data_IF_039323208220
#
_entry.id   IF_039323208220
#
_cell.length_a   1.000
_cell.length_b   1.000
_cell.length_c   1.000
_cell.angle_alpha   90.00
_cell.angle_beta   90.00
_cell.angle_gamma   90.00
#
_symmetry.space_group_name_H-M   'P 1'
#
loop_
_entity.id
_entity.type
_entity.pdbx_description
1 polymer ?
#
# COMPACT_ATOMS: atom_id res chain seq x y z
N UNK A 1 22.18 41.61 -11.33
CA UNK A 1 21.13 41.00 -12.02
C UNK A 1 21.37 39.53 -12.11
N UNK A 2 20.23 38.72 -12.15
CA UNK A 2 20.35 37.12 -12.01
C UNK A 2 20.71 36.97 -13.34
N UNK A 3 21.14 37.12 -14.16
CA UNK A 3 22.12 37.11 -15.47
C UNK A 3 22.98 36.51 -14.83
N UNK A 4 24.20 37.36 -13.98
CA UNK A 4 25.37 36.74 -13.51
C UNK A 4 25.06 35.40 -13.00
N UNK A 5 24.44 34.92 -12.44
CA UNK A 5 24.08 33.61 -11.99
C UNK A 5 23.58 32.43 -12.82
N UNK A 6 23.71 32.56 -14.43
CA UNK A 6 23.23 31.50 -15.47
C UNK A 6 24.49 29.91 -15.53
N UNK A 7 25.66 30.57 -14.87
CA UNK A 7 26.89 29.33 -14.88
C UNK A 7 26.93 29.14 -13.52
N UNK A 8 25.91 29.05 -12.78
CA UNK A 8 25.76 28.33 -11.64
C UNK A 8 25.14 27.20 -11.16
N UNK A 9 24.88 25.64 -10.93
CA UNK A 9 24.52 24.71 -10.87
C UNK A 9 24.82 24.56 -9.40
N UNK A 10 23.02 24.09 -8.96
CA UNK A 10 23.07 23.85 -7.69
C UNK A 10 23.79 22.54 -7.71
N UNK A 11 24.24 22.13 -6.92
CA UNK A 11 24.66 20.56 -5.81
C UNK A 11 24.17 20.13 -4.83
N UNK A 12 23.13 19.34 -4.88
CA UNK A 12 22.62 18.63 -3.17
C UNK A 12 24.12 17.83 -2.60
N UNK A 13 24.62 18.81 -1.71
CA UNK A 13 25.73 17.93 -0.82
C UNK A 13 25.23 17.34 0.83
N UNK A 14 24.30 17.27 0.80
CA UNK A 14 23.57 16.38 2.14
C UNK A 14 22.67 17.36 2.66
N UNK A 15 22.13 16.77 4.13
CA UNK A 15 22.56 15.09 4.36
C UNK A 15 21.76 14.62 3.13
N UNK A 16 21.74 14.02 2.18
CA UNK A 16 20.35 12.67 1.45
C UNK A 16 19.75 12.54 2.67
N UNK A 17 18.47 12.89 2.54
CA UNK A 17 17.41 12.11 3.58
C UNK A 17 15.91 12.38 2.71
N UNK A 18 15.57 11.22 2.44
CA UNK A 18 14.40 10.60 1.68
C UNK A 18 13.14 10.93 2.78
N UNK A 19 13.18 11.25 4.20
CA UNK A 19 12.13 11.12 4.77
C UNK A 19 11.80 10.30 5.42
N UNK A 20 10.61 9.81 5.96
CA UNK A 20 9.69 8.26 6.34
C UNK A 20 9.72 7.41 4.72
N UNK A 21 10.13 5.98 4.60
CA UNK A 21 9.78 5.28 3.46
C UNK A 21 8.37 4.72 3.98
N UNK A 22 7.36 4.54 3.25
CA UNK A 22 6.43 4.41 3.38
C UNK A 22 5.50 3.39 2.23
N UNK A 23 6.63 2.75 1.30
CA UNK A 23 6.58 2.17 0.09
C UNK A 23 8.07 1.36 -0.37
N UNK A 24 7.75 0.31 -0.33
CA UNK A 24 8.71 -0.72 -0.78
C UNK A 24 8.52 -1.88 -1.77
N UNK A 25 9.54 -1.75 -2.85
CA UNK A 25 9.48 -3.14 -3.70
C UNK A 25 10.37 -3.49 -4.11
N UNK A 26 10.58 -5.29 -4.03
CA UNK A 26 12.04 -5.89 -5.08
C UNK A 26 11.49 -6.48 -6.13
N UNK A 27 12.62 -6.56 -6.94
CA UNK A 27 12.70 -6.95 -8.48
C UNK A 27 12.69 -8.47 -8.39
N UNK A 28 11.92 -9.70 -8.62
CA UNK A 28 11.38 -11.03 -8.43
C UNK A 28 12.69 -11.39 -9.28
N UNK A 29 12.82 -10.85 -10.64
CA UNK A 29 13.82 -11.57 -11.68
C UNK A 29 15.37 -10.79 -11.47
N UNK A 30 15.73 -9.99 -10.38
CA UNK A 30 16.86 -9.08 -9.67
C UNK A 30 16.75 -9.39 -7.97
N UNK A 31 17.63 -10.18 -7.31
CA UNK A 31 16.85 -10.21 -6.33
C UNK A 31 17.72 -9.20 -5.22
N UNK A 32 18.60 -8.32 -5.76
CA UNK A 32 19.64 -7.52 -5.52
C UNK A 32 19.07 -6.00 -5.87
N UNK A 33 17.84 -6.20 -6.33
CA UNK A 33 17.25 -4.83 -6.62
C UNK A 33 16.02 -4.55 -5.85
N UNK A 34 15.72 -3.20 -5.28
CA UNK A 34 14.79 -3.12 -4.45
C UNK A 34 14.44 -1.66 -4.81
N UNK A 35 13.39 -1.16 -4.72
CA UNK A 35 12.98 0.45 -4.58
C UNK A 35 12.11 0.83 -3.67
N UNK A 36 12.51 2.24 -3.06
CA UNK A 36 12.08 2.32 -2.11
C UNK A 36 11.63 4.11 -2.36
N UNK A 37 10.22 4.10 -1.61
CA UNK A 37 9.22 5.52 -1.58
C UNK A 37 9.73 5.96 -0.14
N UNK A 38 9.73 7.50 -0.53
CA UNK A 38 10.08 8.34 0.48
C UNK A 38 9.53 9.46 0.20
N UNK A 39 8.62 9.71 2.28
CA UNK A 39 7.27 11.11 1.91
C UNK A 39 7.80 12.31 1.63
N UNK A 40 9.18 12.55 1.14
CA UNK A 40 9.55 13.99 0.70
C UNK A 40 10.82 13.99 -0.04
N UNK A 41 11.52 13.00 -0.06
CA UNK A 41 12.64 12.47 -1.29
C UNK A 41 12.66 11.66 -2.18
N UNK A 42 11.44 11.45 -2.93
CA UNK A 42 10.68 10.67 -4.00
C UNK A 42 10.89 9.67 -3.94
N UNK A 43 12.03 8.40 -5.11
CA UNK A 43 11.89 6.86 -5.16
C UNK A 43 13.42 7.22 -5.45
N UNK A 44 13.76 5.55 -4.69
CA UNK A 44 14.69 5.74 -4.45
C UNK A 44 15.08 4.12 -4.69
N UNK A 45 16.20 3.69 -5.40
CA UNK A 45 16.45 2.49 -5.96
C UNK A 45 18.36 1.77 -5.24
N UNK A 46 18.30 0.27 -5.37
CA UNK A 46 19.41 0.00 -5.13
C UNK A 46 19.67 -0.93 -6.02
N UNK A 47 20.85 -1.70 -6.36
CA UNK A 47 21.13 -2.99 -7.41
C UNK A 47 21.64 -3.49 -6.44
N UNK A 48 22.49 -3.50 -5.48
CA UNK A 48 22.91 -4.09 -4.68
C UNK A 48 22.48 -4.39 -3.24
N UNK A 49 21.63 -5.11 -3.01
CA UNK A 49 21.27 -5.12 -1.30
C UNK A 49 20.93 -4.56 -0.91
N UNK A 50 20.92 -3.13 -1.43
CA UNK A 50 20.55 -1.73 -0.01
C UNK A 50 22.18 -0.96 0.09
N UNK A 51 23.02 -1.45 -0.19
CA UNK A 51 24.54 -0.76 0.14
C UNK A 51 24.62 0.45 -0.50
N UNK A 52 24.21 0.88 -1.56
CA UNK A 52 23.99 2.37 -2.30
C UNK A 52 22.39 2.55 -2.47
N UNK A 53 21.95 3.55 -2.57
CA UNK A 53 20.59 3.85 -3.16
C UNK A 53 20.98 5.39 -3.60
N UNK A 54 20.62 4.78 -5.09
CA UNK A 54 20.40 6.41 -5.86
C UNK A 54 18.52 7.00 -5.95
N UNK A 55 18.58 8.23 -6.03
CA UNK A 55 17.62 8.66 -6.40
C UNK A 55 17.19 8.69 -7.86
N UNK A 56 16.15 8.46 -7.96
CA UNK A 56 15.63 8.08 -9.69
C UNK A 56 14.53 8.76 -10.09
N UNK A 57 14.10 9.67 -9.08
CA UNK A 57 12.68 10.46 -9.88
C UNK A 57 13.17 11.68 -9.63
N UNK A 58 14.75 12.32 -9.57
CA UNK A 58 14.65 13.97 -9.08
C UNK A 58 14.37 14.36 -10.96
N UNK A 59 13.99 15.79 -11.14
CA UNK A 59 13.65 16.17 -12.17
C UNK A 59 12.11 15.24 -12.83
N UNK A 60 11.86 14.64 -12.91
CA UNK A 60 10.46 13.72 -13.20
C UNK A 60 9.43 14.38 -11.94
N UNK A 61 9.21 13.99 -10.88
CA UNK A 61 8.04 14.19 -9.95
C UNK A 61 7.82 15.40 -9.72
N UNK A 62 6.46 16.03 -9.69
CA UNK A 62 6.24 17.17 -9.35
C UNK A 62 6.00 17.64 -7.81
N UNK A 63 6.12 16.46 -6.67
CA UNK A 63 5.95 16.22 -5.69
C UNK A 63 6.58 15.36 -4.86
N UNK A 64 7.36 15.41 -4.19
CA UNK A 64 8.34 14.55 -3.58
C UNK A 64 7.80 13.45 -3.11
N UNK A 65 6.41 13.35 -2.55
CA UNK A 65 5.73 12.82 -1.80
C UNK A 65 5.14 11.02 -2.28
N UNK A 66 5.72 9.87 -1.86
CA UNK A 66 5.47 8.45 -2.58
C UNK A 66 4.99 7.88 -1.59
N UNK A 67 3.28 7.14 -1.97
CA UNK A 67 2.37 6.31 -0.96
C UNK A 67 2.47 4.99 -1.09
N UNK A 68 2.58 4.50 -2.89
CA UNK A 68 2.71 3.27 -2.80
C UNK A 68 3.76 3.23 -4.50
N UNK A 69 4.74 1.76 -4.05
CA UNK A 69 5.62 1.28 -5.43
C UNK A 69 5.03 -0.29 -5.38
N UNK A 70 5.07 -0.11 -6.52
CA UNK A 70 4.33 -1.71 -7.01
C UNK A 70 5.68 -1.90 -8.31
N UNK A 71 6.46 -3.31 -8.32
CA UNK A 71 6.91 -3.44 -10.02
C UNK A 71 6.30 -4.62 -9.95
N UNK A 72 6.08 -4.56 -11.92
CA UNK A 72 5.85 -5.57 -12.41
C UNK A 72 6.47 -7.35 -11.98
N UNK A 73 5.67 -8.37 -12.22
CA UNK A 73 6.63 -9.88 -11.62
C UNK A 73 6.75 -10.11 -13.15
N UNK A 74 6.07 -9.86 -14.15
CA UNK A 74 5.85 -10.24 -15.67
C UNK A 74 7.58 -9.39 -16.65
N UNK A 75 7.32 -8.09 -16.40
CA UNK A 75 8.51 -7.30 -16.87
C UNK A 75 9.06 -6.42 -15.75
N UNK A 76 10.18 -6.78 -15.53
CA UNK A 76 10.81 -5.59 -14.08
C UNK A 76 11.00 -3.98 -14.56
N UNK A 77 10.94 -4.13 -16.30
CA UNK A 77 11.25 -2.53 -16.42
C UNK A 77 9.83 -1.67 -16.35
N UNK A 78 8.99 -2.46 -15.87
CA UNK A 78 7.73 -1.74 -15.44
C UNK A 78 7.78 -1.71 -13.85
N UNK A 79 7.67 0.02 -13.73
CA UNK A 79 7.39 0.04 -12.34
C UNK A 79 6.35 1.37 -12.32
N UNK A 80 5.55 1.19 -11.31
CA UNK A 80 4.48 1.67 -11.34
C UNK A 80 4.28 2.74 -9.64
N UNK A 81 4.25 4.03 -9.42
CA UNK A 81 4.37 4.71 -8.58
C UNK A 81 3.00 5.40 -7.91
N UNK A 82 2.57 5.66 -7.34
CA UNK A 82 1.28 6.15 -6.66
C UNK A 82 1.73 7.86 -5.48
N UNK A 83 1.14 8.37 -5.89
CA UNK A 83 2.35 9.78 -4.83
C UNK A 83 0.66 9.92 -3.46
N UNK A 84 1.21 10.68 -3.22
CA UNK A 84 1.13 10.87 -1.74
C UNK A 84 0.98 10.16 -0.78
N UNK A 85 1.32 10.57 0.81
CA UNK A 85 1.77 9.75 2.11
C UNK A 85 0.36 9.73 2.42
N UNK A 86 -0.02 8.27 2.52
CA UNK A 86 -1.40 7.46 2.66
C UNK A 86 -0.97 7.42 4.39
N UNK A 87 -0.29 7.18 5.22
CA UNK A 87 -0.03 7.34 6.33
C UNK A 87 -0.34 8.21 7.29
N UNK A 88 -1.67 8.28 7.34
CA UNK A 88 -2.26 9.52 8.44
C UNK A 88 -1.95 10.17 9.69
N UNK A 89 -0.72 11.38 9.56
CA UNK A 89 -0.32 11.33 10.72
C UNK A 89 -0.93 12.85 11.45
N UNK A 90 -0.12 13.33 12.58
CA UNK A 90 -1.26 13.46 13.45
C UNK A 90 -0.65 15.29 13.49
N UNK A 91 0.22 15.53 12.09
CA UNK A 91 0.92 16.76 11.92
C UNK A 91 0.63 17.31 10.84
N UNK A 92 1.39 16.43 10.27
CA UNK A 92 1.30 17.05 8.34
C UNK A 92 0.78 16.30 7.48
N UNK A 93 0.50 15.54 6.29
CA UNK A 93 0.72 14.32 5.90
C UNK A 93 0.73 14.94 3.88
N UNK A 94 1.76 15.02 3.46
CA UNK A 94 1.76 15.29 2.10
C UNK A 94 1.33 15.02 1.20
N UNK A 95 0.65 15.83 0.62
CA UNK A 95 -0.19 15.21 -0.92
C UNK A 95 0.57 14.89 -1.66
N UNK A 96 0.24 13.89 -3.06
CA UNK A 96 0.79 13.86 -4.21
C UNK A 96 -0.12 13.91 -5.44
N UNK A 97 0.47 13.73 -6.33
CA UNK A 97 -0.60 14.64 -7.85
C UNK A 97 -0.70 13.64 -8.90
N UNK A 98 -0.65 11.85 -8.36
CA UNK A 98 -1.17 11.06 -9.31
C UNK A 98 -0.66 10.14 -9.46
N UNK A 99 -0.35 8.84 -10.27
CA UNK A 99 0.46 8.02 -10.61
C UNK A 99 1.31 8.15 -11.61
N UNK A 100 2.70 7.90 -11.55
CA UNK A 100 3.71 7.84 -12.56
C UNK A 100 4.38 6.00 -12.55
N UNK A 101 4.44 6.02 -14.04
CA UNK A 101 4.95 5.18 -14.92
C UNK A 101 6.41 5.03 -15.48
N UNK A 102 7.59 3.76 -15.11
CA UNK A 102 8.30 3.87 -15.72
C UNK A 102 8.70 2.46 -16.38
N UNK A 103 9.22 2.53 -17.76
CA UNK A 103 9.27 1.17 -18.52
C UNK A 103 10.71 1.12 -18.61
N UNK A 104 11.35 1.53 -18.01
CA UNK A 104 13.16 1.08 -18.28
C UNK A 104 13.45 1.26 -16.87
N UNK A 105 12.63 0.35 -15.94
CA UNK A 105 13.24 0.33 -14.58
C UNK A 105 13.54 1.80 -13.60
N UNK A 106 13.01 2.03 -14.10
CA UNK A 106 13.30 3.78 -13.18
C UNK A 106 14.30 4.89 -14.14
N UNK A 107 14.72 4.61 -15.23
CA UNK A 107 15.06 5.61 -15.72
C UNK A 107 14.82 6.49 -16.58
N UNK A 108 13.39 6.62 -16.97
CA UNK A 108 12.57 7.93 -16.63
C UNK A 108 11.03 7.37 -16.53
N UNK A 109 9.96 8.54 -16.43
CA UNK A 109 9.19 8.59 -15.33
C UNK A 109 8.35 9.03 -16.20
N UNK A 110 7.03 8.71 -16.46
CA UNK A 110 5.60 9.58 -17.67
C UNK A 110 5.05 9.28 -16.33
N UNK A 111 4.06 10.90 -15.81
CA UNK A 111 3.08 10.90 -15.41
C UNK A 111 1.56 10.19 -16.30
N UNK A 112 1.06 9.43 -15.44
CA UNK A 112 0.17 8.41 -16.22
C UNK A 112 -1.34 9.04 -15.50
N UNK A 113 -1.64 10.23 -14.73
CA UNK A 113 -3.41 10.64 -14.11
C UNK A 113 -3.43 10.78 -12.87
N UNK A 114 -4.94 10.48 -12.39
CA UNK A 114 -5.26 10.74 -11.06
C UNK A 114 -5.01 11.48 -10.12
N UNK A 115 -4.49 12.97 -11.15
CA UNK A 115 -3.82 14.05 -10.56
C UNK A 115 -4.73 14.53 -9.08
N UNK A 116 -5.87 14.36 -8.38
CA UNK A 116 -6.83 15.00 -7.51
C UNK A 116 -6.67 13.89 -6.80
N UNK A 117 -6.16 12.16 -6.86
CA UNK A 117 -6.24 11.40 -5.95
C UNK A 117 -5.63 11.73 -4.39
N UNK A 118 -4.94 12.50 -4.72
CA UNK A 118 -4.36 12.96 -2.96
C UNK A 118 -3.31 12.11 -2.49
N UNK A 119 -3.79 10.84 -2.00
CA UNK A 119 -2.89 9.74 -0.92
C UNK A 119 -3.27 8.63 -1.90
N UNK A 120 -2.40 8.12 -2.54
CA UNK A 120 -2.20 6.36 -3.12
C UNK A 120 -2.16 5.76 -1.82
N UNK A 121 -2.85 4.33 -1.62
CA UNK A 121 -2.02 4.07 -0.16
C UNK A 121 -1.57 2.61 -0.79
N UNK A 122 -2.22 2.24 -2.33
CA UNK A 122 -1.56 0.65 -2.53
C UNK A 122 -1.85 0.66 -3.99
N UNK A 123 -0.79 -0.71 -4.71
CA UNK A 123 -1.03 -0.42 -6.29
C UNK A 123 -0.74 -2.50 -6.30
N UNK A 124 -1.68 -3.01 -7.27
CA UNK A 124 -1.73 -3.75 -7.54
C UNK A 124 -1.20 -4.09 -9.06
N UNK A 125 -0.66 -4.72 -9.15
CA UNK A 125 -0.57 -5.12 -10.78
C UNK A 125 -0.52 -6.44 -11.24
N UNK A 126 -1.19 -6.57 -12.21
CA UNK A 126 -1.28 -7.90 -12.68
C UNK A 126 0.00 -8.97 -13.21
N UNK A 127 0.14 -10.20 -12.47
CA UNK A 127 1.11 -10.71 -12.39
C UNK A 127 2.15 -11.47 -14.05
N UNK A 128 1.08 -11.39 -15.13
CA UNK A 128 1.33 -11.70 -16.35
C UNK A 128 1.02 -10.55 -17.42
N UNK A 129 0.31 -9.45 -16.63
CA UNK A 129 -0.16 -8.26 -17.68
C UNK A 129 0.79 -7.25 -17.05
N UNK A 130 1.43 -6.21 -17.65
CA UNK A 130 1.82 -5.28 -16.85
C UNK A 130 0.97 -4.14 -17.34
N UNK A 131 0.27 -3.83 -18.30
CA UNK A 131 -0.56 -2.76 -18.93
C UNK A 131 -1.71 -3.19 -17.85
N UNK A 132 -2.78 -3.80 -17.15
CA UNK A 132 -3.57 -4.33 -16.33
C UNK A 132 -3.15 -3.93 -14.56
N UNK A 133 -3.22 -3.09 -14.07
CA UNK A 133 -3.21 -3.01 -12.81
C UNK A 133 -4.70 -2.04 -11.88
N UNK A 134 -4.18 -1.97 -10.93
CA UNK A 134 -5.31 -1.58 -10.22
C UNK A 134 -4.56 -0.41 -9.03
N UNK A 135 -5.14 0.38 -8.52
CA UNK A 135 -4.91 1.79 -7.74
C UNK A 135 -6.04 1.78 -6.50
N UNK A 136 -5.15 1.89 -5.27
CA UNK A 136 -6.28 1.88 -4.31
C UNK A 136 -5.88 3.74 -3.45
N UNK A 137 -7.15 4.63 -4.03
CA UNK A 137 -7.02 6.04 -3.49
C UNK A 137 -7.87 6.03 -2.40
N UNK A 138 -6.97 6.68 -1.22
CA UNK A 138 -7.46 6.68 -0.06
C UNK A 138 -8.24 8.39 -0.41
N UNK A 139 -7.41 9.17 -0.64
CA UNK A 139 -7.92 10.55 -1.33
C UNK A 139 -7.97 11.65 -0.33
N UNK A 140 -8.44 12.62 -0.38
CA UNK A 140 -7.81 13.55 0.90
C UNK A 140 -8.22 13.61 2.58
N UNK A 141 -7.42 13.87 2.92
CA UNK A 141 -6.96 13.67 4.45
C UNK A 141 -8.20 14.58 5.04
N UNK A 142 -8.27 15.49 5.15
CA UNK A 142 -8.45 16.82 5.79
C UNK A 142 -10.39 17.41 5.23
N UNK A 143 -10.79 16.17 3.89
CA UNK A 143 -11.99 16.98 3.98
C UNK A 143 -12.78 15.69 2.55
N UNK A 144 -13.88 15.73 2.30
CA UNK A 144 -14.35 15.07 1.42
C UNK A 144 -13.76 14.56 -0.19
N UNK A 145 -13.47 13.66 -0.16
CA UNK A 145 -12.90 13.68 -1.82
C UNK A 145 -13.81 13.01 -2.76
N UNK A 146 -14.42 13.24 -4.30
CA UNK A 146 -14.85 12.60 -5.05
C UNK A 146 -13.92 11.43 -5.64
N UNK A 147 -12.62 11.56 -5.50
CA UNK A 147 -11.50 10.78 -6.51
C UNK A 147 -11.01 9.52 -5.41
N UNK A 148 -11.53 9.64 -4.21
CA UNK A 148 -11.56 8.27 -3.69
C UNK A 148 -12.44 6.45 -4.24
N UNK A 149 -11.80 5.68 -4.02
CA UNK A 149 -12.01 4.71 -4.35
C UNK A 149 -10.99 3.84 -4.85
N UNK A 150 -11.29 2.28 -5.67
CA UNK A 150 -10.16 1.77 -6.64
C UNK A 150 -10.34 2.16 -7.94
N UNK A 151 -9.16 2.36 -8.74
CA UNK A 151 -9.17 2.92 -9.74
C UNK A 151 -8.63 0.99 -10.64
N UNK A 152 -8.41 1.12 -12.22
CA UNK A 152 -8.54 0.00 -12.90
C UNK A 152 -7.67 0.76 -14.14
N UNK A 153 -6.70 0.11 -14.99
CA UNK A 153 -6.82 0.27 -16.22
C UNK A 153 -6.29 -0.69 -17.24
N UNK A 154 -6.43 -1.24 -17.92
CA UNK A 154 -6.29 -2.09 -18.50
C UNK A 154 -5.30 -1.63 -20.10
N UNK A 155 -4.25 -1.02 -20.36
CA UNK A 155 -3.88 -0.05 -21.08
C UNK A 155 -2.49 0.88 -20.67
N UNK A 156 -1.98 0.03 -19.66
CA UNK A 156 -1.01 0.98 -19.36
C UNK A 156 -0.98 2.23 -18.48
N UNK A 157 -2.24 2.62 -17.84
CA UNK A 157 -2.15 4.15 -17.64
C UNK A 157 -3.22 4.90 -18.39
N UNK A 158 -2.85 4.83 -19.74
CA UNK A 158 -3.62 5.49 -20.95
C UNK A 158 -4.97 6.19 -20.52
N UNK A 159 -5.99 5.08 -20.09
CA UNK A 159 -7.51 5.18 -19.50
C UNK A 159 -7.55 4.58 -17.63
N UNK A 160 -8.70 5.11 -17.47
CA UNK A 160 -8.73 4.66 -16.03
C UNK A 160 -9.88 4.48 -15.86
N UNK A 161 -11.05 3.29 -15.10
CA UNK A 161 -11.98 3.53 -15.07
C UNK A 161 -12.22 3.00 -12.84
N UNK A 162 -12.83 3.79 -12.86
CA UNK A 162 -12.95 3.68 -11.23
C UNK A 162 -14.05 2.67 -11.13
N UNK A 163 -13.62 1.82 -10.13
CA UNK A 163 -14.18 0.30 -10.49
C UNK A 163 -14.76 -0.43 -8.76
N UNK A 164 -14.28 0.59 -7.47
CA UNK A 164 -14.80 0.59 -6.41
C UNK A 164 -15.28 2.14 -5.89
N UNK A 165 -16.53 2.45 -5.96
CA UNK A 165 -16.49 3.67 -5.03
C UNK A 165 -17.58 3.18 -3.73
N UNK A 166 -17.22 4.00 -3.06
CA UNK A 166 -18.48 3.98 -1.82
C UNK A 166 -19.10 5.07 -1.26
N UNK A 167 -18.39 6.59 -1.09
CA UNK A 167 -18.70 7.70 -0.51
C UNK A 167 -16.94 8.80 -0.70
N UNK A 168 -17.90 10.00 -0.57
CA UNK A 168 -16.63 10.57 -0.91
C UNK A 168 -15.84 10.79 1.00
N UNK A 169 -16.17 10.32 1.85
CA UNK A 169 -15.94 9.89 3.02
C UNK A 169 -14.72 8.69 3.26
N UNK A 170 -15.23 7.80 2.41
CA UNK A 170 -14.71 6.38 2.06
C UNK A 170 -13.67 6.31 0.88
N UNK A 171 -12.37 6.10 1.85
CA UNK A 171 -11.17 5.77 0.83
C UNK A 171 -10.60 4.10 0.73
N UNK A 172 -10.09 3.50 -0.77
CA UNK A 172 -9.59 2.76 -0.61
C UNK A 172 -7.77 3.01 -0.13
N UNK A 173 -7.91 2.35 1.16
CA UNK A 173 -6.50 2.25 2.36
C UNK A 173 -5.49 0.90 2.13
N UNK A 174 -6.17 -0.41 1.55
CA UNK A 174 -5.71 -1.68 1.53
C UNK A 174 -6.25 -2.31 -0.26
N UNK A 175 -5.47 -2.99 -0.38
CA UNK A 175 -5.76 -3.29 -1.89
C UNK A 175 -4.96 -4.47 -1.84
N UNK A 176 -5.52 -6.08 -2.06
CA UNK A 176 -4.81 -7.51 -2.55
C UNK A 176 -4.96 -8.35 -3.33
N UNK A 177 -4.62 -8.63 -4.31
CA UNK A 177 -4.88 -9.24 -5.38
C UNK A 177 -4.34 -10.52 -5.15
N UNK A 178 -5.65 -11.75 -5.60
CA UNK A 178 -4.47 -13.12 -5.69
C UNK A 178 -3.61 -13.39 -7.26
N UNK A 179 -2.64 -13.57 -6.45
CA UNK A 179 -1.71 -13.87 -7.57
C UNK A 179 -2.23 -15.05 -8.53
N UNK A 180 -2.55 -15.95 -8.12
CA UNK A 180 -3.46 -17.13 -8.18
C UNK A 180 -4.40 -16.88 -9.13
N UNK A 181 -5.01 -16.31 -9.04
CA UNK A 181 -6.16 -15.86 -9.72
C UNK A 181 -6.62 -14.11 -9.76
N UNK A 182 -6.00 -13.42 -10.70
CA UNK A 182 -6.20 -11.88 -10.90
C UNK A 182 -6.84 -11.45 -10.85
N UNK A 183 -8.31 -11.72 -11.21
CA UNK A 183 -10.05 -11.69 -11.21
C UNK A 183 -10.24 -11.72 -9.88
N UNK A 184 -9.63 -12.09 -8.79
CA UNK A 184 -9.97 -11.88 -7.64
C UNK A 184 -9.24 -10.96 -6.81
N UNK A 185 -9.77 -9.85 -6.64
CA UNK A 185 -9.29 -9.00 -5.28
C UNK A 185 -9.91 -8.16 -4.03
N UNK A 186 -9.19 -7.87 -3.19
CA UNK A 186 -10.19 -7.81 -1.71
C UNK A 186 -9.66 -6.08 -1.88
N UNK A 187 -10.18 -4.85 -1.47
CA UNK A 187 -10.13 -3.91 -1.01
C UNK A 187 -10.49 -4.15 0.67
N UNK A 188 -9.89 -3.16 1.08
CA UNK A 188 -10.28 -1.96 2.81
C UNK A 188 -10.40 -0.83 2.15
N UNK A 189 -12.14 -0.61 2.23
CA UNK A 189 -12.20 1.09 2.30
C UNK A 189 -12.23 1.49 3.91
N UNK A 190 -11.94 2.58 3.74
CA UNK A 190 -11.67 3.50 5.52
C UNK A 190 -12.56 5.19 5.27
N UNK A 191 -13.33 4.57 5.86
CA UNK A 191 -14.21 6.72 5.90
C UNK A 191 -13.40 6.96 7.13
N UNK A 192 -13.02 8.01 7.09
CA UNK A 192 -11.67 9.09 7.75
C UNK A 192 -11.84 10.58 7.22
N UNK A 193 -11.48 10.94 8.16
CA UNK A 193 -11.31 12.61 8.02
C UNK A 193 -10.47 13.27 8.96
N UNK A 194 -9.32 13.81 9.19
CA UNK A 194 -8.28 14.95 9.76
C UNK A 194 -8.91 15.90 10.01
N UNK A 195 -9.25 16.04 10.94
CA UNK A 195 -8.94 17.73 11.78
C UNK A 195 -8.06 18.48 12.90
N UNK A 196 -6.97 19.11 12.94
CA UNK A 196 -5.89 19.69 13.44
C UNK A 196 -5.98 18.97 15.12
N UNK A 197 -7.53 19.15 15.60
CA UNK A 197 -8.01 18.55 16.96
C UNK A 197 -8.47 16.97 17.28
N UNK A 198 -9.18 16.45 16.25
CA UNK A 198 -9.15 15.26 15.78
C UNK A 198 -9.26 14.13 14.48
N UNK A 199 -9.20 13.04 14.64
CA UNK A 199 -9.27 12.30 14.03
C UNK A 199 -10.34 10.76 13.43
N UNK A 200 -11.27 11.39 12.96
CA UNK A 200 -12.21 10.24 12.77
C UNK A 200 -11.54 9.14 11.70
N UNK A 201 -11.70 8.50 12.32
CA UNK A 201 -11.44 7.23 12.04
C UNK A 201 -12.27 5.30 11.78
N UNK A 202 -13.07 5.12 11.04
CA UNK A 202 -14.29 4.21 11.03
C UNK A 202 -15.53 5.30 10.91
N UNK A 203 -16.06 4.54 10.60
CA UNK A 203 -17.75 4.54 10.13
C UNK A 203 -18.47 3.90 9.11
N UNK A 204 -20.04 4.15 8.99
CA UNK A 204 -20.58 3.16 8.21
C UNK A 204 -20.37 2.97 6.78
N UNK A 205 -19.44 3.68 6.15
CA UNK A 205 -18.54 3.51 4.94
C UNK A 205 -17.21 3.08 4.83
N UNK A 206 -16.79 2.61 6.03
CA UNK A 206 -15.63 1.01 5.67
C UNK A 206 -16.31 0.09 5.46
N UNK A 207 -15.67 -0.65 4.92
CA UNK A 207 -15.82 -2.13 4.87
C UNK A 207 -14.92 -3.04 4.02
N UNK A 208 -14.83 -4.08 4.23
CA UNK A 208 -14.36 -4.92 3.34
C UNK A 208 -15.19 -5.30 2.04
N UNK A 209 -14.02 -5.38 1.09
CA UNK A 209 -15.01 -5.47 -0.58
C UNK A 209 -14.08 -6.58 -1.55
N UNK A 210 -14.41 -7.73 -2.01
CA UNK A 210 -14.03 -8.70 -3.07
C UNK A 210 -14.70 -8.95 -4.42
N UNK A 211 -13.97 -8.49 -5.25
CA UNK A 211 -14.16 -9.23 -6.40
C UNK A 211 -14.15 -10.70 -7.28
N UNK A 212 -14.52 -10.84 -8.26
CA UNK A 212 -14.21 -12.28 -8.74
C UNK A 212 -14.05 -11.99 -10.15
N UNK A 213 -14.35 -10.73 -11.13
CA UNK A 213 -14.37 -10.59 -12.44
C UNK A 213 -13.75 -9.78 -12.33
N UNK A 214 -12.14 -9.22 -11.70
CA UNK A 214 -11.21 -8.32 -12.01
C UNK A 214 -12.09 -6.70 -11.83
N UNK A 215 -12.53 -6.54 -10.65
CA UNK A 215 -13.46 -5.43 -10.72
C UNK A 215 -14.54 -4.68 -10.87
N UNK A 216 -15.08 -5.27 -11.97
CA UNK A 216 -16.41 -5.07 -12.81
C UNK A 216 -17.73 -5.11 -11.76
N UNK A 217 -17.41 -5.84 -10.67
CA UNK A 217 -18.52 -5.92 -9.72
C UNK A 217 -18.05 -5.81 -8.54
N UNK A 218 -18.15 -5.64 -6.90
CA UNK A 218 -18.17 -5.62 -5.63
C UNK A 218 -18.96 -5.89 -4.82
N UNK A 219 -18.63 -7.19 -3.75
CA UNK A 219 -19.36 -7.14 -3.18
C UNK A 219 -18.86 -7.16 -1.65
N UNK A 220 -19.76 -6.33 -0.91
CA UNK A 220 -19.13 -6.11 0.76
C UNK A 220 -19.26 -7.44 1.42
N UNK A 221 -17.76 -8.17 2.40
CA UNK A 221 -18.15 -8.91 3.12
C UNK A 221 -18.32 -8.34 4.69
N UNK A 222 -19.31 -9.26 5.36
CA UNK A 222 -19.61 -8.60 6.25
C UNK A 222 -19.86 -10.12 7.83
N UNK A 223 -19.65 -11.40 7.15
CA UNK A 223 -19.76 -12.81 7.72
C UNK A 223 -19.03 -12.42 8.75
N UNK A 224 -18.84 -12.64 10.20
CA UNK A 224 -17.90 -12.43 10.84
C UNK A 224 -16.85 -11.48 10.98
N UNK A 225 -17.44 -10.36 10.62
CA UNK A 225 -17.20 -9.00 10.50
C UNK A 225 -17.67 -8.29 11.61
N UNK A 226 -17.32 -6.85 12.08
CA UNK A 226 -17.70 -5.69 12.89
C UNK A 226 -18.49 -5.29 12.30
N UNK A 227 -19.67 -4.62 12.33
CA UNK A 227 -20.92 -3.80 11.46
C UNK A 227 -19.69 -2.59 11.68
N UNK A 228 -19.30 -1.97 12.63
CA UNK A 228 -19.02 -0.63 12.22
C UNK A 228 -17.13 -1.09 12.37
N UNK A 229 -16.31 -0.73 11.10
CA UNK A 229 -14.89 -0.82 11.08
C UNK A 229 -14.12 0.59 11.29
N UNK A 230 -13.14 0.41 11.91
CA UNK A 230 -12.39 1.47 11.31
C UNK A 230 -11.16 1.18 9.81
N UNK A 231 -9.78 1.48 10.22
CA UNK A 231 -8.84 1.12 9.45
C UNK A 231 -8.28 -0.32 9.14
N UNK A 232 -8.37 -0.76 7.85
CA UNK A 232 -8.11 -2.28 7.34
C UNK A 232 -6.78 -2.52 6.73
N UNK A 233 -5.88 -3.22 6.87
CA UNK A 233 -4.90 -3.95 6.49
C UNK A 233 -5.43 -5.12 5.60
N UNK A 234 -4.90 -5.47 4.47
CA UNK A 234 -5.92 -6.67 3.97
C UNK A 234 -4.69 -7.64 2.86
N UNK A 235 -4.20 -8.73 3.48
CA UNK A 235 -3.71 -10.11 2.52
C UNK A 235 -4.31 -11.46 2.08
N UNK A 236 -4.31 -11.50 0.88
CA UNK A 236 -4.71 -12.74 0.83
C UNK A 236 -3.02 -13.85 0.13
N UNK A 237 -3.45 -14.88 0.64
CA UNK A 237 -1.96 -15.70 0.61
C UNK A 237 -1.72 -16.15 -0.31
N UNK A 238 -0.57 -16.04 -0.87
CA UNK A 238 -0.03 -16.48 -2.42
C UNK A 238 -0.33 -18.17 -2.09
N UNK A 239 0.05 -18.63 -1.01
CA UNK A 239 0.30 -20.54 -1.07
C UNK A 239 -0.59 -20.94 -1.08
N UNK A 240 -1.92 -20.18 -0.85
CA UNK A 240 -3.65 -20.41 -0.75
C UNK A 240 -4.06 -19.51 -0.93
N UNK A 241 -5.26 -19.36 -1.93
CA UNK A 241 -6.00 -18.51 -2.55
C UNK A 241 -7.20 -18.38 -2.20
N UNK A 242 -7.52 -19.27 -0.57
CA UNK A 242 -8.97 -19.49 0.09
C UNK A 242 -8.51 -18.98 1.15
N UNK A 243 -7.07 -18.87 1.75
CA UNK A 243 -6.81 -17.82 3.11
C UNK A 243 -6.50 -16.30 2.81
N UNK A 244 -7.37 -15.77 3.53
CA UNK A 244 -7.03 -13.97 3.66
C UNK A 244 -6.95 -13.96 4.56
N UNK A 245 -6.27 -12.66 5.21
CA UNK A 245 -5.57 -12.24 6.24
C UNK A 245 -6.32 -10.49 6.36
N UNK A 246 -6.62 -10.42 7.80
CA UNK A 246 -7.40 -8.68 7.65
C UNK A 246 -6.71 -8.40 9.22
N UNK A 247 -5.73 -6.92 9.31
CA UNK A 247 -5.75 -6.68 10.62
C UNK A 247 -6.80 -5.42 10.34
N UNK A 248 -7.52 -5.60 11.36
CA UNK A 248 -8.62 -4.57 11.77
C UNK A 248 -8.72 -3.60 12.94
N UNK A 249 -8.78 -2.26 12.87
CA UNK A 249 -9.40 -1.33 13.48
C UNK A 249 -11.28 -1.41 13.90
N UNK A 250 -11.14 -1.53 15.28
CA UNK A 250 -13.00 -1.57 15.66
C UNK A 250 -13.06 -1.15 16.85
N UNK A 251 -14.46 -0.95 17.28
CA UNK A 251 -14.63 -0.62 19.25
C UNK A 251 -14.14 -1.91 20.24
N UNK A 252 -13.66 -1.90 21.06
CA UNK A 252 -13.36 -2.86 22.06
C UNK A 252 -12.45 -3.89 21.88
N UNK A 253 -12.97 -4.94 22.02
CA UNK A 253 -12.57 -6.11 21.44
C UNK A 253 -12.96 -6.96 20.29
N UNK A 254 -13.35 -5.91 19.45
CA UNK A 254 -13.38 -6.32 18.04
C UNK A 254 -12.07 -5.76 17.20
N UNK A 255 -11.34 -5.32 17.59
CA UNK A 255 -10.01 -4.63 17.32
C UNK A 255 -9.26 -6.20 17.01
N UNK A 256 -8.19 -5.98 16.03
CA UNK A 256 -7.53 -7.15 16.13
C UNK A 256 -7.14 -7.96 14.93
N UNK A 257 -6.75 -9.33 14.80
CA UNK A 257 -6.47 -9.89 13.56
C UNK A 257 -7.26 -11.02 13.24
N UNK A 258 -7.80 -10.66 11.91
CA UNK A 258 -9.18 -12.04 11.60
C UNK A 258 -8.42 -12.89 10.31
N UNK A 259 -9.55 -13.92 9.88
CA UNK A 259 -8.55 -14.56 9.04
C UNK A 259 -10.38 -15.30 8.63
N UNK A 260 -10.12 -15.12 6.74
CA UNK A 260 -11.09 -16.32 6.46
C UNK A 260 -9.96 -17.45 6.20
N UNK A 261 -10.75 -18.62 5.91
CA UNK A 261 -10.63 -19.76 5.00
C UNK A 261 -11.05 -20.08 3.74
N UNK A 262 -12.25 -19.01 3.47
CA UNK A 262 -12.73 -19.61 2.47
C UNK A 262 -13.05 -18.86 1.19
N UNK A 263 -12.09 -17.93 0.93
CA UNK A 263 -11.81 -16.79 0.10
C UNK A 263 -12.58 -15.96 0.57
N UNK A 264 -12.83 -15.33 1.71
CA UNK A 264 -13.92 -14.14 2.49
C UNK A 264 -15.10 -14.12 2.76
N UNK A 265 -15.96 -15.21 2.26
CA UNK A 265 -17.47 -15.96 2.48
C UNK A 265 -17.62 -16.08 4.21
N UNK A 266 -16.84 -15.80 5.20
CA UNK A 266 -16.70 -15.90 6.28
C UNK A 266 -15.64 -15.74 7.30
N UNK A 267 -15.65 -14.53 8.08
CA UNK A 267 -14.46 -14.52 9.26
C UNK A 267 -14.61 -15.00 9.80
N UNK A 268 -13.23 -14.77 11.23
CA UNK A 268 -12.94 -15.55 11.97
C UNK A 268 -11.92 -14.85 12.99
N UNK A 269 -12.02 -13.45 14.04
CA UNK A 269 -11.54 -13.03 14.66
C UNK A 269 -10.16 -14.26 15.61
N UNK A 270 -8.80 -14.29 14.86
CA UNK A 270 -8.12 -15.20 15.72
C UNK A 270 -7.29 -14.57 16.87
N UNK A 271 -6.83 -13.86 16.79
CA UNK A 271 -5.99 -12.73 17.89
C UNK A 271 -6.78 -10.82 18.40
N UNK A 272 -6.98 -10.91 19.84
CA UNK A 272 -7.67 -9.50 19.97
C UNK A 272 -6.56 -8.56 20.69
N UNK A 273 -5.41 -8.89 20.64
CA UNK A 273 -4.18 -8.20 21.13
C UNK A 273 -4.15 -6.86 20.32
N UNK A 274 -4.30 -5.94 21.31
CA UNK A 274 -4.52 -4.91 20.65
C UNK A 274 -2.65 -4.19 20.36
N UNK A 275 -1.82 -4.90 20.61
CA UNK A 275 -0.55 -4.31 19.53
C UNK A 275 -0.69 -5.00 18.71
N UNK A 276 -1.33 -5.85 17.96
CA UNK A 276 -1.24 -5.89 16.38
C UNK A 276 -1.99 -4.42 15.49
N UNK A 277 -3.14 -3.61 16.66
CA UNK A 277 -3.36 -2.47 16.08
C UNK A 277 -3.27 -0.84 17.23
N UNK A 278 -2.60 -0.99 17.35
CA UNK A 278 -2.02 0.02 18.40
C UNK A 278 -1.62 1.35 17.67
N UNK A 279 -1.77 1.02 16.11
CA UNK A 279 -1.50 2.79 15.77
C UNK A 279 -2.37 2.73 14.94
N UNK A 280 -3.98 2.39 14.35
CA UNK A 280 -4.64 1.57 13.58
C UNK A 280 -4.72 3.00 12.73
N UNK A 281 -5.03 4.05 13.00
CA UNK A 281 -5.29 5.07 12.36
C UNK A 281 -4.14 5.41 11.48
N UNK A 282 -2.87 5.25 11.92
CA UNK A 282 -1.51 6.27 11.50
C UNK A 282 -0.94 5.37 10.26
N UNK A 283 -0.72 3.79 10.76
CA UNK A 283 -0.64 2.58 9.70
C UNK A 283 -0.54 1.40 10.69
N UNK A 284 -0.76 0.12 9.80
CA UNK A 284 -1.41 -0.77 10.06
C UNK A 284 -1.31 -1.65 9.00
N UNK A 285 -0.71 -2.41 8.51
CA UNK A 285 -0.59 -3.73 7.68
C UNK A 285 -0.60 -4.90 7.83
N UNK A 286 -1.02 -5.77 6.60
CA UNK A 286 -0.61 -7.63 7.42
C UNK A 286 -0.27 -7.61 5.91
N UNK A 287 0.73 -9.07 5.88
CA UNK A 287 1.26 -9.54 4.47
C UNK A 287 1.43 -10.71 5.31
N UNK A 288 0.83 -11.83 4.33
CA UNK A 288 0.66 -12.80 4.14
C UNK A 288 2.08 -13.55 3.22
N UNK A 289 2.78 -14.41 4.08
CA UNK A 289 4.07 -15.11 3.53
C UNK A 289 3.69 -15.55 1.83
N UNK A 290 4.19 -15.45 1.19
CA UNK A 290 3.67 -16.03 -0.42
C UNK A 290 3.95 -17.40 -0.36
N UNK A 291 4.96 -18.55 0.60
CA UNK A 291 5.61 -19.70 0.48
C UNK A 291 4.67 -20.31 1.41
N UNK A 292 4.41 -19.95 2.58
CA UNK A 292 3.69 -20.70 3.93
C UNK A 292 2.33 -19.42 4.31
N UNK A 293 1.21 -20.84 4.10
CA UNK A 293 -0.31 -20.35 4.23
C UNK A 293 0.16 -19.36 5.63
N UNK A 294 0.61 -20.24 6.70
CA UNK A 294 0.30 -19.97 8.18
C UNK A 294 1.23 -18.97 8.99
N UNK A 295 2.11 -18.34 7.87
CA UNK A 295 3.22 -17.16 8.59
C UNK A 295 2.88 -15.99 7.84
N UNK A 296 2.49 -15.23 8.98
CA UNK A 296 1.95 -13.45 8.49
C UNK A 296 2.92 -12.70 9.49
N UNK A 297 3.35 -11.63 9.10
CA UNK A 297 3.64 -9.97 9.63
C UNK A 297 2.59 -8.71 9.46
N UNK A 298 2.65 -8.57 10.35
CA UNK A 298 1.67 -7.13 11.10
C UNK A 298 2.75 -6.32 11.16
N UNK A 299 2.82 -5.66 10.44
CA UNK A 299 3.29 -4.04 10.40
C UNK A 299 2.65 -3.15 11.31
N UNK A 300 2.73 -2.58 12.49
CA UNK A 300 2.40 -2.04 13.65
C UNK A 300 3.44 -1.59 14.55
N UNK A 301 3.37 -0.65 15.57
CA UNK A 301 4.42 -0.42 16.57
C UNK A 301 4.53 -1.40 17.76
N UNK A 302 5.01 -2.62 17.92
CA UNK A 302 6.15 -3.06 16.80
C UNK A 302 5.99 -4.25 16.03
N UNK A 303 6.94 -4.49 15.20
CA UNK A 303 6.45 -5.36 14.08
C UNK A 303 6.56 -6.47 14.62
N UNK A 304 5.11 -7.32 14.14
CA UNK A 304 5.08 -8.90 14.70
C UNK A 304 4.97 -9.82 13.26
N UNK A 305 5.24 -11.16 13.96
CA UNK A 305 5.11 -12.25 12.69
C UNK A 305 4.60 -13.13 13.86
N UNK A 306 3.43 -13.92 12.79
CA UNK A 306 2.96 -15.11 13.27
C UNK A 306 3.33 -16.68 12.60
N UNK A 307 3.70 -17.74 13.37
CA UNK A 307 3.62 -18.72 12.25
C UNK A 307 3.00 -19.78 12.48
N UNK A 308 1.44 -19.41 12.82
CA UNK A 308 0.32 -20.25 13.27
C UNK A 308 -0.79 -19.94 12.88
N UNK A 309 -1.14 -18.95 11.60
CA UNK A 309 -2.04 -18.34 11.05
C UNK A 309 -2.63 -17.41 11.69
N UNK A 310 -1.76 -16.71 12.42
CA UNK A 310 -2.46 -15.52 13.10
C UNK A 310 -3.61 -15.48 14.12
N UNK A 311 -2.95 -16.78 15.07
CA UNK A 311 -3.55 -17.25 16.40
C UNK A 311 -2.37 -16.53 17.13
N UNK A 312 -1.20 -16.43 17.44
CA UNK A 312 -0.46 -15.72 17.94
C UNK A 312 0.75 -14.87 17.68
N UNK A 313 1.42 -14.42 18.06
CA UNK A 313 2.49 -13.26 17.70
C UNK A 313 3.83 -13.43 18.00
N UNK A 314 4.48 -13.13 17.77
CA UNK A 314 5.88 -12.75 18.53
C UNK A 314 6.51 -11.31 17.35
N UNK A 315 7.18 -10.63 18.41
CA UNK A 315 7.94 -9.41 18.17
C UNK A 315 9.21 -9.34 17.55
N UNK A 316 9.10 -9.09 16.11
CA UNK A 316 10.44 -9.24 15.20
C UNK A 316 11.64 -8.36 15.52
N UNK A 317 12.40 -8.27 16.09
CA UNK A 317 13.42 -7.39 15.90
C UNK A 317 13.93 -6.91 14.80
N UNK A 318 13.90 -5.31 14.74
CA UNK A 318 13.92 -4.83 13.30
C UNK A 318 14.99 -3.46 13.70
N UNK A 319 15.98 -2.83 13.30
CA UNK A 319 16.47 -1.97 13.15
C UNK A 319 16.60 -0.79 13.37
N UNK A 320 14.49 -0.54 13.55
CA UNK A 320 13.82 0.57 13.67
C UNK A 320 12.55 0.12 14.17
N UNK A 321 12.08 0.87 15.32
CA UNK A 321 11.21 -0.01 15.58
C UNK A 321 9.32 0.50 15.08
N UNK A 322 9.39 1.38 14.21
CA UNK A 322 8.29 1.76 13.24
C UNK A 322 8.54 1.37 11.80
N UNK A 323 8.26 0.32 11.18
CA UNK A 323 8.46 0.34 9.87
C UNK A 323 6.59 -0.21 8.94
N UNK A 324 6.64 0.56 7.97
CA UNK A 324 5.31 0.72 7.15
C UNK A 324 5.03 0.24 6.15
N UNK A 325 5.62 -0.75 5.63
CA UNK A 325 5.87 -1.26 4.23
C UNK A 325 6.92 -2.60 4.64
N UNK A 326 6.40 -3.93 3.91
CA UNK A 326 7.35 -5.00 3.78
C UNK A 326 7.06 -5.09 2.30
N UNK A 327 8.15 -5.89 1.30
CA UNK A 327 7.67 -6.67 0.34
C UNK A 327 8.64 -8.11 0.86
N UNK A 328 7.82 -9.32 0.39
CA UNK A 328 8.55 -10.47 0.56
C UNK A 328 8.57 -11.44 -0.72
N UNK A 329 9.73 -11.67 -0.92
CA UNK A 329 10.22 -11.97 -2.73
C UNK A 329 9.17 -13.44 -2.44
N UNK A 330 7.87 -13.64 -3.87
CA UNK A 330 7.47 -14.87 -4.17
C UNK A 330 7.95 -15.70 -3.70
N UNK A 331 9.19 -16.55 -4.43
CA UNK A 331 9.62 -17.37 -4.52
C UNK A 331 10.64 -18.06 -4.04
N UNK A 332 11.26 -16.77 -2.28
CA UNK A 332 12.52 -16.99 -1.35
C UNK A 332 11.69 -16.16 -0.02
N UNK A 333 10.58 -16.69 -0.15
CA UNK A 333 10.45 -15.90 1.71
C UNK A 333 11.72 -15.82 2.90
N UNK A 334 12.91 -15.98 2.36
CA UNK A 334 14.04 -15.60 3.20
C UNK A 334 14.54 -13.96 2.76
N UNK A 335 14.07 -13.59 1.61
CA UNK A 335 14.42 -12.37 1.25
C UNK A 335 13.04 -11.48 1.50
N UNK A 336 13.20 -10.39 1.92
CA UNK A 336 12.38 -9.44 2.24
C UNK A 336 12.71 -7.83 2.67
#
# INVERSE_FOLDING_TARGET
TLANFNNLDWRNIGPFRGGRSVASAGVVKSPSTFYMGTTGGGVWKTEDYGIQWDNISDGYFKTGTVGAIAVSESDPNVVVVGMGEHAARGVMTSMGDGVYKSEDAGATWTHIGLEQSRHIANIQIHPTNPDIFYVAVQGAQYGPNKERGVYKTEDGGETWQKVLYVDELAGAVSLSMDMNNPRILYAAMWDHKRTPWQMRSGGPDSGIYKTTNGGADWTRLEKGLPEVMGKAGISVSRANSKRVYLNLEAEGTQAGVYRSDDSGASWKQLNKDRIAVTRSWYYMEIFADPQDENKVYVLNAPTLKSIDGGKTFQRLSTPHGDNHHLWIHPNNNQLM
#
